data_IF_773339731244
#
_entry.id   IF_773339731244
#
_cell.length_a   1.000
_cell.length_b   1.000
_cell.length_c   1.000
_cell.angle_alpha   90.00
_cell.angle_beta   90.00
_cell.angle_gamma   90.00
#
_symmetry.space_group_name_H-M   'P 1'
#
loop_
_entity.id
_entity.type
_entity.pdbx_description
1 polymer ?
#
# COMPACT_ATOMS: atom_id res chain seq x y z
N UNK A 1 25.73 -33.13 -53.09
CA UNK A 1 27.10 -33.47 -51.75
C UNK A 1 26.68 -32.31 -51.01
N UNK A 2 26.84 -32.26 -49.75
CA UNK A 2 27.12 -32.03 -48.63
C UNK A 2 26.90 -30.24 -48.36
N UNK A 3 26.15 -29.22 -47.71
CA UNK A 3 25.38 -29.75 -46.07
C UNK A 3 25.68 -27.86 -45.55
N UNK A 4 23.92 -28.00 -45.65
CA UNK A 4 23.74 -27.22 -44.57
C UNK A 4 23.96 -25.71 -44.01
N UNK A 5 23.13 -24.90 -43.99
CA UNK A 5 23.39 -23.24 -43.67
C UNK A 5 23.59 -23.17 -42.24
N UNK A 6 24.06 -22.36 -41.28
CA UNK A 6 24.26 -22.32 -40.39
C UNK A 6 22.58 -21.43 -39.96
N UNK A 7 23.18 -22.65 -38.68
CA UNK A 7 21.64 -21.94 -37.61
C UNK A 7 22.75 -21.89 -36.31
N UNK A 8 22.92 -20.75 -36.02
CA UNK A 8 22.92 -19.68 -35.39
C UNK A 8 21.87 -20.04 -34.18
N UNK A 9 22.44 -19.74 -32.44
CA UNK A 9 21.62 -19.53 -31.81
C UNK A 9 20.47 -20.97 -31.06
N UNK A 10 22.00 -21.48 -30.70
CA UNK A 10 21.55 -22.46 -29.49
C UNK A 10 21.52 -21.87 -28.46
N UNK A 11 20.29 -22.49 -27.19
CA UNK A 11 19.87 -21.56 -25.90
C UNK A 11 18.71 -20.30 -25.70
N UNK A 12 17.36 -20.96 -25.88
CA UNK A 12 16.28 -19.67 -25.20
C UNK A 12 16.77 -20.30 -23.24
N UNK A 13 17.19 -19.07 -22.98
CA UNK A 13 17.26 -19.05 -21.32
C UNK A 13 16.33 -17.94 -21.25
N UNK A 14 14.84 -18.01 -21.94
CA UNK A 14 14.20 -17.26 -21.36
C UNK A 14 13.68 -18.36 -20.27
N UNK A 15 14.50 -18.13 -19.11
CA UNK A 15 14.19 -18.82 -17.69
C UNK A 15 13.01 -17.98 -17.09
N UNK A 16 11.81 -18.25 -17.48
CA UNK A 16 10.47 -18.04 -17.09
C UNK A 16 10.97 -16.51 -15.08
N UNK A 17 10.58 -15.50 -15.49
CA UNK A 17 10.47 -14.95 -14.37
C UNK A 17 8.92 -14.98 -13.68
N UNK A 18 8.69 -16.02 -13.71
CA UNK A 18 7.59 -16.82 -12.26
C UNK A 18 7.90 -16.25 -10.98
N UNK A 19 7.87 -15.17 -10.89
CA UNK A 19 7.94 -14.91 -9.56
C UNK A 19 6.24 -14.43 -9.27
N UNK A 20 5.42 -15.31 -8.56
CA UNK A 20 4.26 -14.26 -7.61
C UNK A 20 4.39 -13.60 -6.59
N UNK A 21 5.79 -13.23 -6.53
CA UNK A 21 6.25 -12.06 -5.90
C UNK A 21 5.98 -10.79 -5.90
N UNK A 22 4.92 -10.27 -7.03
CA UNK A 22 4.26 -9.56 -7.06
C UNK A 22 2.57 -9.06 -6.58
N UNK A 23 2.55 -10.30 -5.98
CA UNK A 23 0.33 -10.31 -5.48
C UNK A 23 1.25 -10.58 -3.81
N UNK A 24 1.69 -9.75 -3.11
CA UNK A 24 1.88 -9.32 -2.02
C UNK A 24 2.53 -7.54 -1.75
N UNK A 25 2.28 -7.06 -2.52
CA UNK A 25 2.67 -5.96 -2.17
C UNK A 25 1.21 -5.17 -1.52
N UNK A 26 1.28 -5.86 -0.13
CA UNK A 26 0.33 -5.16 0.93
C UNK A 26 0.55 -3.49 1.22
N UNK A 27 -0.77 -2.22 0.60
CA UNK A 27 -0.72 -1.29 0.32
C UNK A 27 0.00 -0.59 1.50
N UNK A 28 0.82 -0.65 2.10
CA UNK A 28 1.17 0.37 3.44
C UNK A 28 1.38 1.59 3.23
N UNK A 29 0.74 2.43 4.38
CA UNK A 29 0.44 4.10 4.26
C UNK A 29 0.77 4.38 5.94
N UNK A 30 0.85 5.83 6.34
CA UNK A 30 1.15 6.00 7.74
C UNK A 30 -0.40 6.48 7.94
N UNK A 31 -0.92 5.98 8.96
CA UNK A 31 -1.92 6.57 9.61
C UNK A 31 -2.21 7.69 10.91
N UNK A 32 -2.94 8.72 11.12
CA UNK A 32 -2.73 9.40 12.38
C UNK A 32 -3.72 10.12 12.76
N UNK A 33 -4.05 9.70 14.10
CA UNK A 33 -5.46 10.20 15.09
C UNK A 33 -5.66 11.99 14.91
N UNK A 34 -6.30 12.52 14.14
CA UNK A 34 -6.46 13.82 14.42
C UNK A 34 -7.88 13.80 15.07
N UNK A 35 -8.02 15.09 16.44
CA UNK A 35 -8.99 15.60 16.89
C UNK A 35 -8.97 17.02 16.69
N UNK A 36 -10.24 17.75 16.40
CA UNK A 36 -10.49 18.76 15.87
C UNK A 36 -11.70 19.33 17.11
N UNK A 37 -10.94 20.09 17.96
CA UNK A 37 -12.13 20.52 19.12
C UNK A 37 -12.78 21.58 18.64
N UNK A 38 -14.03 21.86 19.53
CA UNK A 38 -14.91 22.50 19.15
C UNK A 38 -14.67 23.95 18.41
N UNK A 39 -13.74 24.60 18.93
CA UNK A 39 -13.10 25.85 18.68
C UNK A 39 -12.21 25.83 17.59
N UNK A 40 -12.55 24.57 16.59
CA UNK A 40 -11.74 24.27 15.58
C UNK A 40 -9.78 24.13 15.78
N UNK A 41 -8.90 23.98 16.93
CA UNK A 41 -8.27 23.89 17.49
C UNK A 41 -7.69 22.06 17.20
N UNK A 42 -6.66 21.50 16.54
CA UNK A 42 -6.51 20.82 15.54
C UNK A 42 -5.08 20.02 16.72
N UNK A 43 -5.71 18.45 17.18
CA UNK A 43 -4.30 18.34 17.40
C UNK A 43 -4.30 16.57 16.80
N UNK A 44 -2.99 16.47 16.21
CA UNK A 44 -2.51 15.58 15.83
C UNK A 44 -1.90 14.35 16.57
N UNK A 45 -1.83 13.24 16.21
CA UNK A 45 -1.44 12.11 16.76
C UNK A 45 0.23 11.83 16.65
N UNK A 46 0.70 10.69 17.40
CA UNK A 46 1.87 10.34 16.42
C UNK A 46 1.90 9.77 15.09
N UNK A 47 2.13 9.56 13.73
CA UNK A 47 1.85 8.67 12.48
C UNK A 47 1.76 7.15 12.57
N UNK A 48 1.47 6.27 12.25
CA UNK A 48 1.22 4.54 12.93
C UNK A 48 1.76 4.22 11.69
N UNK A 49 2.30 2.91 11.03
CA UNK A 49 2.19 2.51 9.87
C UNK A 49 1.29 1.39 9.78
N UNK A 50 0.37 1.28 8.88
CA UNK A 50 -0.71 0.26 8.83
C UNK A 50 -0.66 -0.27 7.56
N UNK A 51 -0.91 -1.53 7.03
CA UNK A 51 -0.75 -2.10 5.59
C UNK A 51 -1.91 -3.26 5.67
N UNK A 52 -2.30 -3.34 4.15
CA UNK A 52 -3.41 -3.81 3.66
C UNK A 52 -4.95 -3.81 4.56
N UNK A 53 -5.29 -4.75 5.22
CA UNK A 53 -6.74 -4.65 5.27
C UNK A 53 -6.99 -3.84 6.52
N UNK A 54 -5.83 -3.44 7.46
CA UNK A 54 -5.22 -2.63 8.66
C UNK A 54 -5.22 -0.73 7.95
N UNK A 55 -5.08 -1.13 6.93
CA UNK A 55 -4.71 0.69 6.55
C UNK A 55 -5.96 0.56 5.93
N UNK A 56 -6.79 -0.18 5.16
CA UNK A 56 -7.85 0.40 4.46
C UNK A 56 -9.18 0.64 5.79
N UNK A 57 -8.95 -0.31 6.70
CA UNK A 57 -9.99 -0.31 8.24
C UNK A 57 -9.86 1.01 8.44
N UNK A 58 -8.83 1.66 8.59
CA UNK A 58 -8.69 3.04 9.24
C UNK A 58 -8.93 3.97 8.17
N UNK A 59 -8.63 3.83 6.94
CA UNK A 59 -9.31 4.73 5.68
C UNK A 59 -10.58 4.92 5.69
N UNK A 60 -11.51 3.41 5.65
CA UNK A 60 -12.96 3.89 6.03
C UNK A 60 -13.66 4.27 7.54
N UNK A 61 -12.72 4.25 8.40
CA UNK A 61 -13.29 4.57 9.72
C UNK A 61 -13.88 6.06 9.83
N UNK A 62 -14.99 5.78 10.14
CA UNK A 62 -15.77 6.90 9.92
C UNK A 62 -15.13 8.05 11.01
N UNK A 63 -15.81 9.57 10.82
CA UNK A 63 -15.08 10.25 12.21
C UNK A 63 -16.49 10.23 13.14
N UNK A 64 -15.47 10.56 14.70
CA UNK A 64 -16.54 10.02 15.66
C UNK A 64 -16.51 11.26 15.98
N UNK A 65 -18.11 12.00 16.31
CA UNK A 65 -17.87 13.42 17.44
C UNK A 65 -18.26 13.21 18.90
N UNK A 66 -17.89 13.64 19.61
CA UNK A 66 -18.13 13.89 21.08
C UNK A 66 -18.10 15.03 21.05
N UNK A 67 -19.61 15.82 22.39
CA UNK A 67 -19.38 17.01 22.76
C UNK A 67 -18.33 17.99 22.72
N UNK A 68 -18.61 18.23 20.48
CA UNK A 68 -17.91 19.16 19.99
C UNK A 68 -16.64 18.87 19.45
N UNK A 69 -16.30 17.59 20.24
CA UNK A 69 -15.19 17.32 19.22
C UNK A 69 -15.09 16.11 18.29
N UNK A 70 -14.42 15.62 17.90
CA UNK A 70 -14.13 15.55 16.14
C UNK A 70 -13.02 14.45 16.06
N UNK A 71 -12.88 12.88 16.31
CA UNK A 71 -11.85 12.35 16.14
C UNK A 71 -12.13 11.67 14.88
N UNK A 72 -11.11 11.08 14.03
CA UNK A 72 -10.87 10.67 12.41
C UNK A 72 -9.08 10.11 12.42
N UNK A 73 -9.18 9.14 11.44
CA UNK A 73 -8.09 8.81 11.06
C UNK A 73 -7.67 9.53 9.78
N UNK A 74 -6.49 10.30 9.48
CA UNK A 74 -5.82 10.64 7.79
C UNK A 74 -4.63 9.79 8.33
N UNK A 75 -5.27 9.09 6.85
CA UNK A 75 -4.05 8.32 6.53
C UNK A 75 -3.29 8.71 4.66
N UNK A 76 -2.20 8.57 4.83
CA UNK A 76 -1.42 9.13 3.48
C UNK A 76 -0.11 8.11 3.23
#
# INVERSE_FOLDING_TARGET
>A
MKKTRIIAGSLGLLMACSLPACDMLQECGQCELVTVKADGEETRGTPLPFCGDDLKEKEEEAPTTVGGVTTYWDCY
#
